data_IF_886291154417
#
_entry.id   IF_886291154417
#
_cell.length_a   1.000
_cell.length_b   1.000
_cell.length_c   1.000
_cell.angle_alpha   90.00
_cell.angle_beta   90.00
_cell.angle_gamma   90.00
#
_symmetry.space_group_name_H-M   'P 1'
#
loop_
_entity.id
_entity.type
_entity.pdbx_description
1 polymer ?
#
# COMPACT_ATOMS: atom_id res chain seq x y z
N UNK A 1 1.68 14.05 30.17
CA UNK A 1 2.16 12.30 29.31
C UNK A 1 2.26 13.22 27.86
N UNK A 2 1.68 14.54 27.09
CA UNK A 2 1.83 15.00 25.89
C UNK A 2 2.69 16.04 26.07
N UNK A 3 3.77 16.75 27.26
CA UNK A 3 4.16 17.53 27.45
C UNK A 3 5.93 16.44 27.40
N UNK A 4 5.82 15.46 27.40
CA UNK A 4 7.12 14.72 27.21
C UNK A 4 7.64 14.51 25.84
N UNK A 5 6.48 14.22 25.36
CA UNK A 5 6.34 13.38 24.04
C UNK A 5 6.86 14.39 22.62
N UNK A 6 6.34 15.91 23.43
CA UNK A 6 6.94 17.06 22.26
C UNK A 6 8.65 17.20 22.43
N UNK A 7 8.90 16.96 23.02
CA UNK A 7 10.68 16.91 23.65
C UNK A 7 11.77 15.85 23.13
N UNK A 8 10.82 14.92 22.61
CA UNK A 8 11.28 13.29 21.79
C UNK A 8 11.86 13.68 20.56
N UNK A 9 12.91 13.61 20.02
CA UNK A 9 12.98 13.60 18.56
C UNK A 9 12.63 12.79 17.48
N UNK A 10 11.61 13.31 16.62
CA UNK A 10 10.85 12.34 15.63
C UNK A 10 11.48 11.32 15.14
N UNK A 11 12.42 11.55 14.52
CA UNK A 11 13.78 9.87 14.27
C UNK A 11 13.80 9.07 15.69
N UNK A 12 13.71 9.71 16.49
CA UNK A 12 13.55 8.64 18.18
C UNK A 12 11.96 7.31 17.87
N UNK A 13 11.32 8.80 18.06
CA UNK A 13 9.66 8.15 18.42
C UNK A 13 9.36 7.42 16.85
N UNK A 14 9.67 7.75 16.32
CA UNK A 14 10.15 6.62 14.59
C UNK A 14 10.41 5.49 15.10
N UNK A 15 11.69 5.38 15.78
CA UNK A 15 12.07 3.94 16.03
C UNK A 15 11.92 3.70 17.38
N UNK A 16 11.00 4.04 18.16
CA UNK A 16 9.88 3.38 19.25
C UNK A 16 9.08 3.11 18.32
N UNK A 17 8.12 4.09 17.62
CA UNK A 17 6.74 3.27 16.97
C UNK A 17 6.79 2.32 16.13
N UNK A 18 8.26 1.98 15.91
CA UNK A 18 8.21 0.89 14.59
C UNK A 18 8.16 -0.76 15.56
N UNK A 19 8.36 -0.63 16.88
CA UNK A 19 8.28 -1.67 18.09
C UNK A 19 6.72 -1.92 18.22
N UNK A 20 6.16 -1.31 18.08
CA UNK A 20 4.59 -1.07 18.51
C UNK A 20 3.98 -1.82 17.44
N UNK A 21 3.07 -2.80 18.20
CA UNK A 21 2.12 -3.69 17.75
C UNK A 21 0.52 -3.32 17.28
N UNK A 22 0.43 -1.77 17.71
CA UNK A 22 -1.31 -1.07 17.98
C UNK A 22 -1.07 0.28 17.65
N UNK A 23 -0.37 -0.03 16.00
CA UNK A 23 -0.19 1.87 15.69
C UNK A 23 -1.60 2.31 14.94
N UNK A 24 -2.84 1.85 14.89
CA UNK A 24 -3.62 2.41 14.81
C UNK A 24 -4.30 3.39 16.02
N UNK A 25 -4.21 2.40 17.24
CA UNK A 25 -4.83 3.17 18.30
C UNK A 25 -3.68 4.50 18.84
N UNK A 26 -2.28 4.16 18.78
CA UNK A 26 -1.20 5.42 18.76
C UNK A 26 -2.18 6.89 17.69
N UNK A 27 -2.27 6.29 16.27
CA UNK A 27 -2.71 7.59 15.70
C UNK A 27 -3.76 8.30 16.15
N UNK A 28 -4.89 7.03 17.03
CA UNK A 28 -6.17 8.50 17.23
C UNK A 28 -5.52 9.23 18.62
N UNK A 29 -5.11 8.70 19.49
CA UNK A 29 -4.75 9.28 20.64
C UNK A 29 -3.53 10.27 20.78
N UNK A 30 -2.91 10.54 19.77
CA UNK A 30 -2.07 11.91 19.94
C UNK A 30 -1.49 12.19 18.31
N UNK A 31 -1.54 13.89 17.98
CA UNK A 31 -1.42 14.50 16.56
C UNK A 31 0.25 14.10 16.40
N UNK A 32 0.99 14.11 17.19
CA UNK A 32 2.37 13.99 16.77
C UNK A 32 2.62 12.23 16.64
N UNK A 33 2.28 11.72 17.14
CA UNK A 33 2.31 10.07 16.54
C UNK A 33 1.53 10.01 15.07
N UNK A 34 0.10 10.64 15.12
CA UNK A 34 -0.42 10.63 13.91
C UNK A 34 0.36 11.51 12.25
N UNK A 35 1.33 12.48 12.85
CA UNK A 35 1.77 12.79 11.88
C UNK A 35 3.23 12.01 11.25
N UNK A 36 3.62 11.45 12.06
CA UNK A 36 5.09 10.20 12.13
C UNK A 36 4.21 9.10 11.04
N UNK A 37 2.90 8.91 11.58
CA UNK A 37 2.20 7.42 11.39
C UNK A 37 1.72 7.83 9.69
N UNK A 38 1.40 9.21 9.37
CA UNK A 38 0.69 9.48 8.14
C UNK A 38 1.76 9.20 6.61
N UNK A 39 3.05 9.21 7.52
CA UNK A 39 4.50 8.74 6.13
C UNK A 39 4.26 8.07 5.90
N UNK A 40 3.75 7.79 4.24
CA UNK A 40 3.62 6.30 4.31
C UNK A 40 4.70 5.32 3.86
N UNK A 41 6.34 6.22 4.14
CA UNK A 41 7.57 5.36 3.84
C UNK A 41 7.60 4.92 5.72
N UNK A 42 7.46 5.46 6.52
CA UNK A 42 6.83 4.85 7.65
C UNK A 42 6.27 3.88 7.89
N UNK A 43 4.75 3.78 7.79
CA UNK A 43 3.83 3.06 7.40
C UNK A 43 4.56 1.23 7.04
N UNK A 44 5.25 1.95 5.32
CA UNK A 44 5.73 0.25 4.91
C UNK A 44 6.71 0.27 5.33
N UNK A 45 7.94 0.46 6.26
CA UNK A 45 8.63 0.37 6.71
C UNK A 45 8.19 -0.60 7.83
N UNK A 46 7.22 0.18 8.89
CA UNK A 46 6.54 -0.83 9.84
C UNK A 46 5.77 -2.23 9.56
N UNK A 47 5.03 -2.05 8.32
CA UNK A 47 4.49 -3.45 7.88
C UNK A 47 5.83 -4.24 7.11
N UNK A 48 6.57 -3.99 6.49
CA UNK A 48 7.84 -4.47 6.35
C UNK A 48 8.37 -5.45 7.47
N UNK A 49 8.47 -4.78 8.97
CA UNK A 49 9.39 -5.09 10.10
C UNK A 49 8.52 -6.15 10.58
N UNK A 50 7.27 -5.81 10.87
CA UNK A 50 6.44 -6.88 11.70
C UNK A 50 5.61 -7.89 10.83
N UNK A 51 5.31 -7.86 9.03
CA UNK A 51 4.55 -8.49 8.51
C UNK A 51 5.98 -9.33 7.58
N UNK A 52 7.19 -9.05 7.28
CA UNK A 52 7.99 -9.10 6.20
C UNK A 52 7.37 -8.60 4.75
N UNK A 53 7.95 -8.21 3.71
CA UNK A 53 7.92 -8.33 2.39
C UNK A 53 6.61 -9.01 1.91
N UNK A 54 6.84 -10.39 1.54
CA UNK A 54 5.80 -10.99 1.46
C UNK A 54 4.16 -10.73 1.45
N UNK A 55 3.79 -10.53 2.83
CA UNK A 55 2.46 -10.25 3.39
C UNK A 55 2.09 -8.99 3.97
N UNK A 56 3.19 -8.06 3.38
CA UNK A 56 3.27 -6.47 3.50
C UNK A 56 1.73 -5.76 2.95
N UNK A 57 2.18 -6.41 1.58
CA UNK A 57 0.60 -6.08 0.63
C UNK A 57 -1.01 -6.51 1.62
N UNK A 58 -1.22 -7.95 1.71
CA UNK A 58 -1.94 -8.41 2.61
C UNK A 58 -2.22 -7.60 3.82
N UNK A 59 -1.34 -7.28 4.80
CA UNK A 59 -1.42 -6.85 5.57
C UNK A 59 -2.10 -5.26 5.62
N UNK A 60 -1.48 -4.63 4.65
CA UNK A 60 -1.73 -3.27 4.56
C UNK A 60 -3.54 -3.88 4.42
N UNK A 61 -4.02 -4.43 3.49
CA UNK A 61 -5.71 -4.12 3.10
C UNK A 61 -6.34 -4.39 4.25
N UNK A 62 -5.80 -5.26 4.90
CA UNK A 62 -6.54 -6.08 6.39
C UNK A 62 -6.78 -4.55 7.39
N UNK A 63 -5.73 -3.91 7.73
CA UNK A 63 -5.24 -2.68 8.57
C UNK A 63 -6.87 -1.94 8.08
N UNK A 64 -7.25 -1.77 6.64
CA UNK A 64 -8.72 -0.97 5.88
C UNK A 64 -7.75 0.23 5.73
N UNK A 65 -9.13 1.35 4.81
CA UNK A 65 -8.69 2.54 4.33
C UNK A 65 -8.14 3.95 4.77
N UNK A 66 -8.35 3.51 6.37
CA UNK A 66 -7.58 4.34 7.31
C UNK A 66 -6.51 4.30 6.89
N UNK A 67 -5.31 3.55 6.81
CA UNK A 67 -4.16 2.97 6.98
C UNK A 67 -3.92 3.04 5.60
N UNK A 68 -4.72 2.45 4.64
CA UNK A 68 -3.69 2.04 3.32
C UNK A 68 -3.74 3.36 2.43
N UNK A 69 -3.44 3.97 1.46
CA UNK A 69 -4.04 4.38 0.28
C UNK A 69 -2.90 3.95 -0.84
N UNK A 70 -3.19 4.68 -2.15
CA UNK A 70 -3.01 4.43 -3.72
C UNK A 70 -0.93 4.28 -3.76
N UNK A 71 -0.87 5.22 -3.34
CA UNK A 71 0.51 6.02 -2.83
C UNK A 71 1.50 4.96 -1.94
N UNK A 72 1.31 4.38 -0.61
CA UNK A 72 1.00 3.19 0.15
C UNK A 72 1.43 1.73 -0.84
N UNK A 73 -0.01 1.35 -1.20
CA UNK A 73 -0.12 0.17 -2.24
C UNK A 73 0.97 0.30 -3.01
N UNK A 74 0.78 1.27 -4.06
CA UNK A 74 2.14 1.38 -5.07
C UNK A 74 3.93 1.51 -4.76
N UNK A 75 4.52 2.05 -3.38
CA UNK A 75 5.44 2.04 -3.00
C UNK A 75 5.41 0.29 -2.13
N UNK A 76 4.38 -0.34 -1.58
CA UNK A 76 4.62 -2.09 -1.36
C UNK A 76 4.93 -2.71 -2.94
N UNK A 77 4.05 -2.44 -3.89
CA UNK A 77 4.12 -2.82 -5.24
C UNK A 77 5.27 -3.18 -5.58
N UNK A 78 5.94 -2.24 -6.04
CA UNK A 78 7.48 -1.33 -6.25
C UNK A 78 8.27 -2.63 -5.58
N UNK A 79 8.60 -2.47 -4.31
CA UNK A 79 9.37 -2.91 -3.32
C UNK A 79 9.52 -4.43 -3.28
N UNK A 80 8.44 -4.85 -3.09
CA UNK A 80 7.69 -6.61 -3.35
C UNK A 80 8.29 -7.11 -4.56
N UNK A 81 8.98 -6.26 -5.80
CA UNK A 81 8.81 -6.31 -7.24
C UNK A 81 8.13 -7.44 -8.09
N UNK A 82 6.57 -7.31 -7.23
CA UNK A 82 5.48 -7.43 -7.85
C UNK A 82 5.22 -7.27 -9.33
N UNK A 83 5.32 -8.41 -10.44
CA UNK A 83 5.24 -7.55 -11.93
C UNK A 83 3.70 -6.76 -12.28
N UNK A 84 4.19 -6.03 -12.95
CA UNK A 84 3.02 -5.47 -13.74
C UNK A 84 1.71 -5.88 -14.23
N UNK A 85 2.47 -7.10 -15.08
CA UNK A 85 2.03 -8.04 -15.34
C UNK A 85 0.33 -8.89 -14.52
N UNK A 86 1.60 -9.42 -13.61
CA UNK A 86 0.82 -10.08 -12.35
C UNK A 86 -0.26 -9.33 -11.53
N UNK A 87 0.03 -8.17 -11.63
CA UNK A 87 -0.99 -7.07 -11.28
C UNK A 87 -2.06 -7.05 -12.40
N UNK A 88 -1.76 -7.05 -13.36
CA UNK A 88 -2.62 -7.05 -14.65
C UNK A 88 -3.53 -7.86 -14.83
N UNK A 89 -2.84 -9.66 -14.67
CA UNK A 89 -3.50 -10.81 -14.60
C UNK A 89 -4.78 -10.84 -13.35
N UNK A 90 -4.03 -10.20 -11.69
CA UNK A 90 -5.27 -10.24 -10.66
C UNK A 90 -6.18 -8.81 -11.25
N UNK A 91 -5.71 -8.19 -11.77
CA UNK A 91 -6.97 -7.04 -12.59
C UNK A 91 -8.24 -7.95 -13.16
N UNK A 92 -7.66 -8.26 -14.29
CA UNK A 92 -8.33 -9.11 -15.49
C UNK A 92 -9.36 -10.01 -14.95
N UNK A 93 -8.49 -10.84 -13.59
CA UNK A 93 -9.76 -12.13 -12.99
C UNK A 93 -10.39 -11.69 -12.06
N UNK A 94 -10.85 -10.23 -11.69
CA UNK A 94 -11.53 -9.77 -10.50
C UNK A 94 -11.77 -8.58 -10.51
N UNK A 95 -11.33 -8.02 -11.43
CA UNK A 95 -12.24 -6.51 -11.97
C UNK A 95 -13.15 -7.14 -12.93
N UNK A 96 -14.86 -6.99 -12.34
CA UNK A 96 -15.57 -6.94 -13.87
C UNK A 96 -15.19 -6.21 -15.33
N UNK A 97 -14.18 -7.04 -15.66
CA UNK A 97 -14.04 -6.37 -17.05
C UNK A 97 -14.85 -6.00 -17.95
N UNK A 98 -14.53 -4.82 -18.04
CA UNK A 98 -15.56 -3.80 -18.94
C UNK A 98 -16.06 -4.25 -20.53
N UNK A 99 -16.93 -5.42 -20.30
CA UNK A 99 -17.10 -6.40 -21.68
C UNK A 99 -16.95 -5.29 -23.27
N UNK A 100 -17.37 -4.06 -23.09
CA UNK A 100 -16.13 -3.39 -23.87
C UNK A 100 -15.25 -2.99 -24.25
N UNK A 101 -14.38 -3.20 -23.31
CA UNK A 101 -13.00 -3.23 -23.23
C UNK A 101 -12.39 -4.22 -24.16
N UNK A 102 -12.80 -5.32 -23.71
CA UNK A 102 -12.51 -6.63 -24.27
C UNK A 102 -12.67 -6.73 -25.55
N UNK A 103 -14.03 -6.42 -26.19
CA UNK A 103 -14.69 -6.19 -27.58
C UNK A 103 -13.78 -5.64 -28.72
N UNK A 104 -13.38 -4.59 -28.05
CA UNK A 104 -12.04 -3.27 -28.98
C UNK A 104 -11.30 -3.91 -28.94
N UNK A 105 -10.88 -4.42 -27.84
CA UNK A 105 -9.33 -5.34 -28.47
C UNK A 105 -9.22 -6.62 -29.43
N UNK A 106 -10.51 -7.22 -29.49
CA UNK A 106 -10.61 -8.30 -30.51
C UNK A 106 -10.86 -7.95 -31.69
N UNK A 107 -11.44 -6.82 -31.65
CA UNK A 107 -11.55 -6.36 -33.44
C UNK A 107 -10.46 -5.61 -33.88
N UNK A 108 -9.37 -4.66 -32.65
CA UNK A 108 -8.43 -3.86 -33.10
C UNK A 108 -7.06 -5.34 -33.71
N UNK A 109 -7.36 -6.26 -32.69
CA UNK A 109 -6.27 -7.54 -33.47
C UNK A 109 -6.58 -8.40 -33.99
N UNK A 110 -7.98 -8.57 -34.65
CA UNK A 110 -8.49 -8.90 -35.74
C UNK A 110 -8.47 -8.17 -37.43
N UNK A 111 -8.72 -6.75 -37.22
CA UNK A 111 -8.06 -5.91 -37.96
C UNK A 111 -6.36 -5.83 -38.36
N UNK A 112 -6.02 -6.22 -37.63
CA UNK A 112 -4.26 -6.01 -37.92
C UNK A 112 -3.81 -7.37 -38.83
N UNK A 113 -4.49 -8.81 -38.61
CA UNK A 113 -4.31 -9.79 -39.36
C UNK A 113 -4.80 -9.70 -40.80
N UNK A 114 -5.87 -9.19 -40.92
CA UNK A 114 -6.60 -8.93 -42.05
C UNK A 114 -5.56 -7.68 -43.05
N UNK A 115 -5.15 -6.73 -42.73
CA UNK A 115 -4.04 -6.15 -43.35
C UNK A 115 -2.71 -6.72 -43.83
N UNK A 116 -2.30 -7.81 -43.50
CA UNK A 116 -0.97 -8.25 -43.20
C UNK A 116 -0.62 -9.39 -44.68
#
# INVERSE_FOLDING_TARGET
MIDYITKIPSELLSKILKYNKILIDLMLTCKIFLNIIKDNQFKMNWLFFHFGKSHALFHTVRLGPNFINVDLANMIVEKIGISRYFIQRLALRFSLYDKKLLELKLQHNNSTINDS
#
